data_IF_986892423812
#
_entry.id   IF_986892423812
#
_cell.length_a   1.000
_cell.length_b   1.000
_cell.length_c   1.000
_cell.angle_alpha   90.00
_cell.angle_beta   90.00
_cell.angle_gamma   90.00
#
_symmetry.space_group_name_H-M   'P 1'
#
loop_
_entity.id
_entity.type
_entity.pdbx_description
1 polymer ?
#
# COMPACT_ATOMS: atom_id res chain seq x y z
N UNK A 1 12.06 -29.65 -15.18
CA UNK A 1 12.12 -28.03 -14.75
C UNK A 1 12.55 -27.81 -13.23
N UNK A 2 13.57 -27.14 -12.58
CA UNK A 2 14.28 -26.74 -11.50
C UNK A 2 12.58 -25.52 -10.94
N UNK A 3 12.38 -25.79 -9.63
CA UNK A 3 11.61 -24.77 -8.95
C UNK A 3 11.86 -23.52 -9.21
N UNK A 4 13.51 -23.41 -9.31
CA UNK A 4 14.33 -22.08 -9.41
C UNK A 4 13.27 -21.45 -10.97
N UNK A 5 13.61 -22.77 -12.14
CA UNK A 5 13.08 -22.10 -13.29
C UNK A 5 11.80 -21.60 -13.41
N UNK A 6 10.80 -22.37 -12.52
CA UNK A 6 9.20 -21.97 -12.19
C UNK A 6 9.12 -20.84 -11.47
N UNK A 7 9.99 -19.92 -10.94
CA UNK A 7 9.84 -18.99 -10.25
C UNK A 7 10.17 -18.16 -11.51
N UNK A 8 11.33 -18.11 -12.01
CA UNK A 8 11.43 -17.28 -13.06
C UNK A 8 10.62 -17.07 -14.45
N UNK A 9 10.39 -18.17 -15.14
CA UNK A 9 8.90 -18.22 -15.60
C UNK A 9 7.46 -17.59 -15.23
N UNK A 10 7.39 -17.70 -13.52
CA UNK A 10 6.19 -16.62 -13.08
C UNK A 10 6.65 -15.42 -13.15
N UNK A 11 8.00 -14.92 -12.53
CA UNK A 11 8.40 -13.64 -12.80
C UNK A 11 7.61 -12.96 -13.72
N UNK A 12 8.19 -13.54 -15.42
CA UNK A 12 8.02 -13.68 -16.46
C UNK A 12 6.44 -12.90 -16.86
N UNK A 13 5.36 -14.25 -16.08
CA UNK A 13 4.47 -13.92 -16.71
C UNK A 13 3.55 -13.05 -16.48
N UNK A 14 4.04 -12.78 -15.00
CA UNK A 14 3.51 -11.35 -14.24
C UNK A 14 4.63 -9.97 -14.49
N UNK A 15 4.99 -10.34 -15.66
CA UNK A 15 5.38 -9.12 -16.53
C UNK A 15 6.80 -8.25 -15.30
N UNK A 16 6.82 -8.83 -14.76
CA UNK A 16 7.99 -8.48 -13.09
C UNK A 16 9.70 -8.24 -14.13
N UNK A 17 9.92 -7.41 -14.68
CA UNK A 17 10.91 -6.47 -15.42
C UNK A 17 11.99 -6.36 -14.49
N UNK A 18 11.66 -6.11 -13.50
CA UNK A 18 13.07 -5.27 -12.49
C UNK A 18 12.99 -5.83 -11.19
N UNK A 19 13.70 -6.49 -10.58
CA UNK A 19 13.59 -7.25 -9.19
C UNK A 19 15.56 -6.88 -8.35
N UNK A 20 15.05 -6.29 -7.18
CA UNK A 20 16.45 -6.47 -6.62
C UNK A 20 16.98 -7.01 -5.47
N UNK A 21 18.09 -7.24 -5.45
CA UNK A 21 18.52 -8.08 -4.52
C UNK A 21 20.36 -8.06 -4.52
N UNK A 22 20.67 -9.40 -3.57
CA UNK A 22 22.05 -9.66 -3.30
C UNK A 22 22.00 -10.86 -3.38
N UNK A 23 22.76 -11.35 -4.15
CA UNK A 23 23.51 -12.96 -4.35
C UNK A 23 24.02 -13.82 -3.04
N UNK A 24 23.77 -15.01 -2.72
CA UNK A 24 24.63 -15.23 -2.00
C UNK A 24 24.26 -17.00 -2.27
N UNK A 25 25.01 -17.81 -1.30
CA UNK A 25 24.35 -19.23 -1.43
C UNK A 25 23.37 -19.59 -1.50
N UNK A 26 22.11 -19.26 -0.65
CA UNK A 26 20.94 -19.62 0.04
C UNK A 26 20.06 -18.99 -1.05
N UNK A 27 20.53 -18.23 -2.53
CA UNK A 27 19.55 -17.65 -3.17
C UNK A 27 20.11 -18.50 -5.08
N UNK A 28 20.96 -18.75 -4.71
CA UNK A 28 21.93 -18.58 -6.01
C UNK A 28 21.05 -19.39 -7.15
N UNK A 29 20.32 -20.52 -7.10
CA UNK A 29 19.64 -20.84 -8.02
C UNK A 29 17.93 -20.08 -8.35
N UNK A 30 18.16 -19.21 -7.88
CA UNK A 30 16.62 -18.46 -8.40
C UNK A 30 17.53 -17.55 -9.15
N UNK A 31 18.79 -16.67 -8.73
CA UNK A 31 19.60 -15.85 -9.39
C UNK A 31 19.64 -16.30 -10.65
N UNK A 32 20.50 -17.54 -11.11
CA UNK A 32 20.79 -18.35 -12.03
C UNK A 32 19.62 -18.71 -12.97
N UNK A 33 18.67 -19.33 -12.54
CA UNK A 33 17.51 -18.78 -13.16
C UNK A 33 16.45 -18.17 -14.00
N UNK A 34 16.77 -16.66 -13.29
CA UNK A 34 16.49 -15.36 -13.83
C UNK A 34 17.51 -15.24 -14.54
N UNK A 35 18.72 -14.98 -14.78
CA UNK A 35 19.40 -15.25 -15.40
C UNK A 35 19.33 -15.77 -16.89
N UNK A 36 18.87 -16.67 -16.27
CA UNK A 36 19.03 -17.61 -17.68
C UNK A 36 17.76 -17.02 -18.67
N UNK A 37 16.51 -16.60 -17.97
CA UNK A 37 15.55 -16.57 -18.60
C UNK A 37 15.77 -15.51 -19.52
N UNK A 38 16.26 -14.55 -18.67
CA UNK A 38 16.44 -13.71 -19.30
C UNK A 38 15.19 -11.89 -19.93
N UNK A 39 14.37 -12.41 -19.08
CA UNK A 39 13.46 -11.49 -18.90
C UNK A 39 12.94 -10.39 -17.94
N UNK A 40 13.64 -11.07 -16.54
CA UNK A 40 13.98 -10.03 -15.46
C UNK A 40 14.95 -9.55 -15.01
N UNK A 41 15.35 -8.46 -14.94
CA UNK A 41 16.44 -7.90 -14.42
C UNK A 41 16.82 -7.99 -13.33
N UNK A 42 17.77 -8.21 -12.83
CA UNK A 42 18.45 -8.01 -11.04
C UNK A 42 18.88 -7.16 -10.82
N UNK A 43 18.42 -6.30 -10.47
CA UNK A 43 19.18 -4.79 -9.82
C UNK A 43 20.49 -5.61 -8.85
N UNK A 44 21.77 -5.73 -8.75
CA UNK A 44 22.25 -6.04 -7.01
C UNK A 44 22.14 -4.33 -6.82
N UNK A 45 22.09 -4.61 -5.62
CA UNK A 45 22.22 -3.72 -3.94
C UNK A 45 23.41 -3.78 -3.51
N UNK A 46 24.16 -2.82 -2.56
CA UNK A 46 24.88 -3.55 -1.52
C UNK A 46 24.56 -3.67 -0.36
N UNK A 47 23.06 -3.80 -0.04
CA UNK A 47 22.73 -4.27 1.08
C UNK A 47 21.09 -4.50 1.15
N UNK A 48 20.79 -5.31 1.68
CA UNK A 48 19.03 -5.99 1.54
C UNK A 48 18.29 -5.34 1.99
N UNK A 49 18.28 -4.37 2.91
CA UNK A 49 17.68 -3.63 2.98
C UNK A 49 17.24 -2.29 1.95
N UNK A 50 18.26 -2.39 1.55
CA UNK A 50 18.14 -1.58 0.22
C UNK A 50 17.17 -1.82 -1.13
N UNK A 51 17.22 -3.15 -1.12
CA UNK A 51 16.52 -4.18 -1.98
C UNK A 51 15.00 -3.68 -1.87
N UNK A 52 14.75 -4.06 -0.32
CA UNK A 52 13.27 -3.79 0.06
C UNK A 52 12.65 -2.89 -0.16
N UNK A 53 13.72 -1.40 -0.35
CA UNK A 53 13.22 0.01 -0.49
C UNK A 53 13.06 0.28 -1.39
N UNK A 54 14.07 -0.25 -2.38
CA UNK A 54 14.14 -0.19 -3.71
C UNK A 54 12.69 -0.80 -4.65
N UNK A 55 12.49 -1.74 -3.60
CA UNK A 55 10.86 -2.41 -4.49
C UNK A 55 10.04 -1.65 -3.77
N UNK A 56 9.46 -1.15 -2.88
CA UNK A 56 8.60 0.13 -2.25
C UNK A 56 8.86 1.14 -3.35
N UNK A 57 9.40 1.50 -3.69
CA UNK A 57 9.88 2.89 -4.50
C UNK A 57 9.45 2.34 -6.44
N UNK A 58 10.00 1.83 -6.59
CA UNK A 58 9.67 0.89 -7.50
C UNK A 58 8.28 0.97 -7.98
N UNK A 59 7.65 0.32 -6.89
CA UNK A 59 5.84 0.48 -6.97
C UNK A 59 5.14 2.33 -6.60
N UNK A 60 6.05 3.35 -5.86
CA UNK A 60 5.29 4.62 -5.68
C UNK A 60 5.60 5.16 -7.21
N UNK A 61 6.91 4.93 -7.76
CA UNK A 61 7.18 5.29 -9.25
C UNK A 61 6.42 4.85 -10.29
N UNK A 62 5.89 3.90 -10.51
CA UNK A 62 5.39 2.89 -11.71
C UNK A 62 3.94 2.35 -11.42
N UNK A 63 3.96 2.04 -10.38
CA UNK A 63 2.27 1.01 -9.94
C UNK A 63 2.31 -0.28 -10.13
N UNK A 64 3.89 -1.03 -10.62
CA UNK A 64 3.91 -2.05 -10.98
C UNK A 64 4.57 -2.74 -9.64
N UNK A 65 3.53 -4.11 -9.27
CA UNK A 65 4.19 -5.12 -8.25
C UNK A 65 6.03 -5.80 -8.35
N UNK A 66 6.87 -5.76 -7.94
CA UNK A 66 7.62 -6.17 -7.94
C UNK A 66 8.47 -6.84 -6.68
N UNK A 67 9.65 -7.71 -6.30
CA UNK A 67 10.27 -8.74 -5.85
C UNK A 67 11.69 -8.13 -5.31
N UNK A 68 12.01 -8.24 -4.22
CA UNK A 68 13.44 -8.43 -3.34
C UNK A 68 13.71 -9.62 -3.19
N UNK A 69 14.74 -9.57 -3.50
CA UNK A 69 15.77 -11.19 -3.88
C UNK A 69 16.77 -11.50 -2.38
N UNK A 70 16.37 -11.84 -1.50
CA UNK A 70 17.22 -11.92 -0.58
C UNK A 70 18.22 -13.44 -0.14
N UNK A 71 19.12 -13.49 0.48
CA UNK A 71 19.66 -14.58 0.55
C UNK A 71 19.74 -15.32 2.40
N UNK A 72 20.20 -15.97 2.81
CA UNK A 72 20.26 -16.78 4.18
C UNK A 72 20.81 -16.17 5.46
N UNK A 73 20.39 -16.07 6.32
CA UNK A 73 20.91 -15.47 7.88
C UNK A 73 20.42 -14.05 7.94
N UNK A 74 21.37 -12.85 8.19
CA UNK A 74 21.99 -12.04 7.77
C UNK A 74 21.54 -11.29 6.78
N UNK A 75 21.37 -11.87 5.69
CA UNK A 75 20.91 -11.84 4.56
C UNK A 75 19.38 -11.56 4.14
N UNK A 76 18.64 -12.40 4.62
CA UNK A 76 17.08 -12.53 4.98
C UNK A 76 16.73 -10.78 6.35
N UNK A 77 17.42 -11.60 7.11
CA UNK A 77 16.91 -10.20 8.63
C UNK A 77 17.57 -8.59 8.21
N UNK A 78 18.31 -8.62 7.22
CA UNK A 78 18.59 -7.48 7.09
C UNK A 78 17.85 -6.55 5.66
N UNK A 79 16.63 -7.57 5.64
CA UNK A 79 15.66 -7.09 4.90
C UNK A 79 14.35 -6.54 5.38
N UNK A 80 14.25 -6.83 6.97
CA UNK A 80 12.90 -6.19 7.75
C UNK A 80 12.65 -5.27 7.60
N UNK A 81 13.95 -4.07 7.91
CA UNK A 81 13.60 -2.85 8.00
C UNK A 81 12.48 -2.33 6.79
N UNK A 82 13.10 -3.06 5.58
CA UNK A 82 11.94 -2.69 4.50
C UNK A 82 10.97 -3.07 4.21
N UNK A 83 10.39 -4.55 4.67
CA UNK A 83 9.19 -4.89 5.32
C UNK A 83 8.86 -3.90 5.81
N UNK A 84 9.20 -3.97 6.86
CA UNK A 84 7.86 -2.92 7.83
C UNK A 84 8.00 -1.86 7.41
N UNK A 85 8.59 -1.01 6.95
CA UNK A 85 8.42 0.61 5.80
C UNK A 85 7.63 0.18 4.69
N UNK A 86 7.08 -0.79 4.03
CA UNK A 86 6.46 -1.40 2.95
C UNK A 86 5.32 -1.57 3.56
N UNK A 87 4.91 -2.46 4.90
CA UNK A 87 3.89 -2.86 5.56
C UNK A 87 3.60 -1.27 6.35
N UNK A 88 3.85 -0.09 6.81
CA UNK A 88 3.58 0.74 7.07
C UNK A 88 2.91 1.79 6.34
N UNK A 89 3.37 1.40 5.27
CA UNK A 89 2.69 2.36 4.18
C UNK A 89 1.80 1.74 3.03
N UNK A 90 1.21 0.19 3.33
CA UNK A 90 0.50 -0.55 2.11
C UNK A 90 1.00 -0.61 1.02
N UNK A 91 2.37 -0.93 1.12
CA UNK A 91 3.23 -0.73 -0.34
C UNK A 91 3.05 -2.57 -0.66
N UNK A 92 2.59 -3.00 -2.10
CA UNK A 92 2.48 -4.67 -2.09
C UNK A 92 3.97 -4.41 -2.38
N UNK A 93 4.42 -6.09 -2.37
CA UNK A 93 5.53 -6.53 -2.95
C UNK A 93 5.66 -7.85 -2.48
N UNK A 94 6.79 -8.76 -2.89
CA UNK A 94 7.11 -10.11 -2.85
C UNK A 94 8.44 -9.90 -2.42
N UNK A 95 8.74 -10.34 -1.57
CA UNK A 95 10.07 -11.18 -0.59
C UNK A 95 10.32 -12.48 -0.73
N UNK A 96 11.27 -12.94 -1.78
CA UNK A 96 11.73 -13.69 -1.89
C UNK A 96 13.32 -14.23 -1.22
N UNK A 97 13.17 -15.23 -0.11
CA UNK A 97 14.89 -15.05 0.50
C UNK A 97 14.42 -16.76 0.35
N UNK A 98 16.37 -16.94 0.31
CA UNK A 98 16.57 -18.55 0.52
C UNK A 98 17.21 -18.82 1.66
N UNK A 99 17.28 -20.02 2.09
CA UNK A 99 17.58 -20.89 3.18
C UNK A 99 18.50 -22.41 3.47
N UNK A 100 18.56 -22.48 3.96
CA UNK A 100 19.39 -23.74 4.61
C UNK A 100 18.61 -24.95 3.75
N UNK A 101 19.40 -25.90 3.71
CA UNK A 101 18.54 -27.11 3.31
C UNK A 101 17.23 -27.41 4.26
N UNK A 102 16.28 -27.95 3.01
CA UNK A 102 15.52 -28.12 4.40
C UNK A 102 15.32 -29.56 5.53
N UNK A 103 16.69 -30.46 4.73
CA UNK A 103 16.74 -31.34 5.73
C UNK A 103 16.89 -30.91 7.21
N UNK A 104 18.02 -29.82 7.70
CA UNK A 104 18.37 -29.00 9.18
C UNK A 104 17.02 -28.27 9.56
N UNK A 105 16.23 -27.90 8.89
CA UNK A 105 15.46 -27.31 9.09
C UNK A 105 13.83 -27.99 9.63
N UNK A 106 13.90 -29.32 9.23
CA UNK A 106 13.07 -30.38 9.94
C UNK A 106 13.32 -31.39 10.84
N UNK A 107 14.59 -31.56 11.36
CA UNK A 107 15.32 -32.07 11.82
C UNK A 107 16.06 -31.66 13.32
N UNK A 108 15.86 -30.37 12.82
CA UNK A 108 16.37 -29.60 13.93
C UNK A 108 15.34 -28.43 14.41
N UNK A 109 14.24 -28.49 14.54
CA UNK A 109 13.64 -27.05 14.98
C UNK A 109 13.48 -26.18 16.17
N UNK A 110 13.62 -27.07 16.96
CA UNK A 110 14.49 -26.46 18.42
C UNK A 110 15.45 -25.99 18.34
N UNK A 111 16.39 -26.14 17.61
CA UNK A 111 17.73 -25.15 17.79
C UNK A 111 17.80 -23.94 17.15
N UNK A 112 18.76 -23.15 18.31
CA UNK A 112 18.43 -21.79 17.93
C UNK A 112 18.89 -21.31 16.34
N UNK A 113 19.59 -22.00 15.81
CA UNK A 113 20.18 -21.81 14.39
C UNK A 113 20.64 -23.23 13.15
N UNK A 114 20.02 -22.99 12.10
CA UNK A 114 19.58 -23.86 11.44
C UNK A 114 21.21 -23.99 10.23
N UNK A 115 21.60 -24.86 10.26
CA UNK A 115 23.00 -25.08 9.26
C UNK A 115 24.22 -24.13 9.35
N UNK A 116 25.10 -23.31 8.56
CA UNK A 116 25.74 -22.01 8.83
C UNK A 116 25.07 -20.97 9.19
N UNK A 117 24.04 -20.58 9.22
CA UNK A 117 23.04 -19.17 8.94
C UNK A 117 21.31 -19.34 9.26
N UNK A 118 21.03 -20.59 9.09
CA UNK A 118 19.25 -20.47 8.79
C UNK A 118 18.41 -19.95 9.49
N UNK A 119 17.20 -19.32 9.61
CA UNK A 119 16.64 -18.92 10.83
C UNK A 119 15.25 -19.15 10.18
N UNK A 120 14.24 -19.21 10.87
CA UNK A 120 12.44 -18.63 10.48
C UNK A 120 12.50 -17.56 10.09
N UNK A 121 13.00 -16.81 9.07
CA UNK A 121 12.84 -15.67 8.43
C UNK A 121 10.98 -15.08 8.41
N UNK A 122 10.05 -16.18 7.68
CA UNK A 122 8.89 -16.29 8.00
C UNK A 122 8.40 -15.67 9.11
N UNK A 123 8.73 -16.47 10.02
CA UNK A 123 8.07 -16.15 11.64
C UNK A 123 8.52 -14.72 11.79
N UNK A 124 9.64 -14.35 11.97
CA UNK A 124 10.03 -12.68 12.64
C UNK A 124 9.79 -11.84 11.90
N UNK A 125 9.17 -12.24 9.91
CA UNK A 125 8.03 -10.74 9.69
C UNK A 125 6.60 -11.32 9.49
N UNK A 126 6.08 -12.28 10.88
CA UNK A 126 4.69 -12.82 10.23
C UNK A 126 3.84 -11.55 10.67
N UNK A 127 4.27 -10.60 11.70
CA UNK A 127 3.51 -9.84 11.65
C UNK A 127 3.31 -7.99 11.05
N UNK A 128 4.44 -8.07 10.17
CA UNK A 128 4.37 -7.20 9.16
C UNK A 128 4.56 -7.68 7.71
N UNK A 129 4.00 -8.92 7.39
CA UNK A 129 3.60 -8.90 6.58
C UNK A 129 1.79 -9.44 6.20
N UNK A 130 1.36 -9.82 4.99
CA UNK A 130 -0.17 -10.05 5.04
C UNK A 130 0.04 -11.65 4.55
N UNK A 131 1.18 -11.99 4.15
CA UNK A 131 1.64 -13.82 4.36
C UNK A 131 2.88 -13.51 4.60
N UNK A 132 3.66 -14.89 5.40
CA UNK A 132 4.72 -15.06 4.81
C UNK A 132 5.27 -17.11 5.50
N UNK A 133 6.08 -17.58 4.18
CA UNK A 133 5.80 -18.53 4.45
C UNK A 133 7.13 -19.17 4.06
N UNK A 134 7.92 -20.26 4.73
CA UNK A 134 8.97 -21.14 4.33
C UNK A 134 7.99 -22.37 3.80
N UNK A 135 8.96 -22.55 2.09
CA UNK A 135 8.45 -23.28 1.07
C UNK A 135 9.22 -24.90 1.57
N UNK A 136 8.46 -26.22 2.15
CA UNK A 136 9.40 -27.22 2.34
C UNK A 136 9.19 -28.11 1.44
N UNK A 137 8.22 -28.36 0.75
CA UNK A 137 7.69 -28.85 -0.78
C UNK A 137 7.95 -28.57 -2.04
N UNK A 138 8.36 -28.86 -2.85
CA UNK A 138 9.20 -28.56 -4.04
C UNK A 138 7.88 -28.40 -5.12
N UNK A 139 6.44 -29.55 -4.94
CA UNK A 139 5.39 -29.07 -5.55
C UNK A 139 4.67 -27.92 -5.04
N UNK A 140 4.45 -27.24 -4.04
CA UNK A 140 3.85 -26.32 -3.99
C UNK A 140 4.49 -25.11 -3.64
N UNK A 141 6.01 -25.06 -4.19
CA UNK A 141 6.86 -23.72 -4.36
C UNK A 141 6.01 -22.90 -5.54
N UNK A 142 5.55 -23.36 -6.45
CA UNK A 142 4.78 -22.31 -7.69
C UNK A 142 3.29 -22.00 -6.99
N UNK A 143 2.53 -22.55 -5.89
CA UNK A 143 1.31 -22.09 -5.34
C UNK A 143 1.56 -21.19 -4.36
N UNK A 144 2.82 -21.20 -3.67
CA UNK A 144 3.51 -20.04 -2.68
C UNK A 144 3.47 -18.86 -3.06
N UNK A 145 4.11 -18.35 -3.84
CA UNK A 145 4.63 -17.27 -4.80
C UNK A 145 3.24 -16.84 -5.35
N UNK A 146 3.00 -17.77 -6.05
CA UNK A 146 1.28 -17.17 -6.88
C UNK A 146 0.77 -16.53 -5.34
N UNK A 147 0.55 -17.30 -4.50
CA UNK A 147 -0.85 -17.23 -3.04
C UNK A 147 0.17 -15.79 -3.11
N UNK A 148 1.35 -15.44 -3.06
CA UNK A 148 2.17 -14.50 -2.02
C UNK A 148 1.66 -13.17 -2.82
N UNK A 149 1.78 -13.35 -4.52
CA UNK A 149 1.81 -12.17 -5.31
C UNK A 149 0.20 -12.06 -4.88
N UNK A 150 -0.36 -12.48 -5.14
CA UNK A 150 -2.18 -12.19 -5.36
C UNK A 150 -2.43 -11.38 -3.84
N UNK A 151 -2.20 -11.94 -2.42
CA UNK A 151 -2.43 -11.85 -1.73
C UNK A 151 -1.83 -10.23 -1.08
N UNK A 152 -0.67 -9.48 -2.17
CA UNK A 152 0.38 -8.25 -1.90
C UNK A 152 -0.77 -7.39 -2.14
N UNK A 153 -1.29 -7.32 -3.56
CA UNK A 153 -2.47 -6.43 -3.97
C UNK A 153 -3.74 -6.51 -3.17
N UNK A 154 -4.00 -7.60 -2.95
CA UNK A 154 -5.74 -7.89 -2.47
C UNK A 154 -6.37 -7.22 -1.40
N UNK A 155 -7.48 -6.66 -1.52
CA UNK A 155 -7.63 -5.46 -0.75
C UNK A 155 -7.13 -4.17 0.30
N UNK A 156 -6.53 -4.12 1.21
CA UNK A 156 -5.82 -3.43 1.38
C UNK A 156 -4.32 -4.21 1.57
N UNK A 157 -3.79 -3.88 0.44
CA UNK A 157 -1.91 -3.80 0.01
C UNK A 157 -1.04 -4.03 1.04
N UNK A 158 -0.02 -4.53 0.72
CA UNK A 158 1.13 -4.99 1.99
C UNK A 158 2.19 -6.13 1.60
N UNK A 159 3.44 -6.08 1.95
CA UNK A 159 4.60 -7.29 1.39
C UNK A 159 4.56 -8.91 2.15
N UNK A 160 4.76 -9.66 1.14
CA UNK A 160 4.82 -10.90 1.36
C UNK A 160 5.90 -11.37 0.97
N UNK A 161 6.31 -12.68 2.09
CA UNK A 161 8.16 -12.99 2.19
C UNK A 161 7.62 -14.57 2.39
N UNK A 162 7.92 -14.88 1.34
CA UNK A 162 8.03 -16.52 0.38
C UNK A 162 9.80 -17.12 1.10
N UNK A 163 10.08 -17.56 1.89
CA UNK A 163 10.95 -18.33 2.29
C UNK A 163 11.35 -19.69 1.58
N UNK A 164 12.70 -20.08 0.29
CA UNK A 164 12.56 -21.18 0.03
C UNK A 164 14.29 -21.75 0.21
N UNK A 165 13.91 -22.68 0.54
CA UNK A 165 15.17 -23.65 1.02
C UNK A 165 16.25 -23.90 -0.32
N UNK A 166 17.70 -23.96 0.01
CA UNK A 166 18.43 -24.10 -1.38
C UNK A 166 18.27 -25.38 -2.00
N UNK A 167 17.84 -26.31 -1.45
CA UNK A 167 17.60 -27.82 -2.00
C UNK A 167 16.13 -27.90 -2.67
N UNK A 168 15.38 -27.28 -2.37
CA UNK A 168 13.86 -26.66 -2.63
C UNK A 168 13.97 -25.84 -4.22
N UNK A 169 14.60 -25.05 -4.25
CA UNK A 169 15.52 -24.38 -5.39
C UNK A 169 15.55 -24.83 -6.40
N UNK A 170 16.59 -25.62 -6.11
CA UNK A 170 17.03 -26.76 -7.03
C UNK A 170 16.70 -28.45 -7.49
N UNK A 171 15.24 -28.63 -7.10
CA UNK A 171 14.80 -29.83 -7.11
C UNK A 171 13.73 -29.63 -8.46
N UNK A 172 13.66 -30.74 -8.99
CA UNK A 172 13.24 -31.03 -10.04
C UNK A 172 12.16 -31.66 -9.94
N UNK A 173 10.88 -31.05 -10.68
CA UNK A 173 9.08 -31.11 -10.35
C UNK A 173 8.67 -31.42 -11.59
N UNK A 174 7.51 -31.98 -11.84
CA UNK A 174 6.33 -31.96 -13.16
C UNK A 174 5.84 -31.28 -13.09
N UNK A 175 6.07 -29.79 -13.45
CA UNK A 175 5.24 -28.64 -13.77
C UNK A 175 4.22 -28.72 -13.66
N UNK A 176 3.35 -29.87 -14.74
CA UNK A 176 1.75 -30.23 -14.75
C UNK A 176 1.04 -31.01 -13.55
N UNK A 177 2.18 -31.43 -12.39
CA UNK A 177 1.88 -31.57 -11.21
C UNK A 177 2.03 -30.72 -9.77
N UNK A 178 2.74 -29.66 -10.17
CA UNK A 178 2.70 -28.24 -9.44
C UNK A 178 1.75 -28.07 -8.94
N UNK A 179 1.09 -27.90 -7.68
CA UNK A 179 -0.40 -27.43 -7.21
C UNK A 179 0.33 -25.62 -7.73
N UNK A 180 -1.28 -25.17 -7.89
CA UNK A 180 -1.02 -23.51 -8.56
C UNK A 180 -2.09 -23.60 -7.68
N UNK A 181 -2.28 -21.68 -7.37
CA UNK A 181 -2.88 -21.15 -6.48
C UNK A 181 -4.03 -20.14 -7.22
N UNK A 182 -5.50 -20.84 -6.91
CA UNK A 182 -6.42 -19.89 -7.88
C UNK A 182 -6.95 -18.86 -7.03
N UNK A 183 -6.90 -17.84 -8.12
CA UNK A 183 -7.28 -16.45 -7.87
C UNK A 183 -8.92 -16.29 -6.92
N UNK A 184 -9.58 -17.44 -7.23
CA UNK A 184 -11.26 -17.80 -6.26
C UNK A 184 -10.85 -18.02 -4.97
N UNK A 185 -9.80 -18.84 -4.56
CA UNK A 185 -9.18 -19.14 -3.25
C UNK A 185 -8.85 -17.55 -2.04
N UNK A 186 -8.74 -16.74 -2.96
CA UNK A 186 -8.85 -15.26 -2.12
C UNK A 186 -9.71 -15.11 -1.41
N UNK A 187 -9.60 -14.59 0.32
CA UNK A 187 -10.62 -14.34 1.02
C UNK A 187 -11.48 -12.97 0.69
N UNK A 188 -12.85 -13.42 0.42
CA UNK A 188 -13.73 -12.35 0.28
C UNK A 188 -13.23 -10.99 1.25
N UNK A 189 -13.13 -9.84 0.00
CA UNK A 189 -13.45 -8.57 0.56
C UNK A 189 -14.11 -8.10 2.06
N UNK A 190 -14.36 -8.26 2.89
CA UNK A 190 -15.17 -7.46 3.97
C UNK A 190 -15.59 -5.82 4.09
N UNK A 191 -16.16 -6.03 2.51
CA UNK A 191 -16.44 -4.36 2.25
C UNK A 191 -17.83 -4.15 1.98
N UNK A 192 -18.24 -3.25 2.13
CA UNK A 192 -20.18 -2.73 2.30
C UNK A 192 -20.20 -3.38 0.72
N UNK A 193 -21.50 -4.02 0.93
CA UNK A 193 -22.12 -4.00 -0.51
C UNK A 193 -22.48 -2.94 -1.25
N UNK A 194 -22.45 -3.26 -2.90
CA UNK A 194 -23.04 -1.99 -3.76
C UNK A 194 -23.95 -0.87 -3.31
N UNK A 195 -24.92 -1.80 -2.26
CA UNK A 195 -26.18 -1.08 -1.93
C UNK A 195 -26.07 0.03 -1.15
N UNK A 196 -25.09 -0.59 0.07
CA UNK A 196 -24.72 0.03 0.99
C UNK A 196 -23.48 1.45 0.82
N UNK A 197 -22.84 1.46 -0.29
CA UNK A 197 -22.14 1.75 -1.10
C UNK A 197 -22.60 3.52 -1.54
N UNK A 198 -23.86 2.22 -2.59
CA UNK A 198 -24.80 3.89 -3.21
C UNK A 198 -25.73 4.80 -2.05
N UNK A 199 -25.96 3.95 -0.78
CA UNK A 199 -26.50 5.10 0.24
C UNK A 199 -25.67 6.01 0.58
N UNK A 200 -24.79 5.19 0.81
CA UNK A 200 -23.42 6.26 1.61
C UNK A 200 -23.28 7.12 0.63
N UNK A 201 -22.87 7.04 -0.57
CA UNK A 201 -22.21 8.08 -1.38
C UNK A 201 -23.62 9.09 -1.45
N UNK A 202 -24.79 8.53 -1.46
CA UNK A 202 -26.07 9.20 -1.49
C UNK A 202 -25.86 10.36 -0.35
N UNK A 203 -26.04 9.87 0.95
CA UNK A 203 -25.42 10.56 1.86
C UNK A 203 -24.08 11.62 2.17
N UNK A 204 -23.32 11.39 1.85
CA UNK A 204 -21.99 12.57 1.37
C UNK A 204 -22.35 13.22 0.38
N UNK A 205 -23.17 13.23 -0.88
CA UNK A 205 -24.04 13.76 -1.54
C UNK A 205 -25.28 14.95 -1.25
N UNK A 206 -25.96 14.38 0.08
CA UNK A 206 -26.61 15.38 0.81
C UNK A 206 -25.50 16.16 1.94
N UNK A 207 -24.87 15.74 2.42
CA UNK A 207 -23.98 16.25 3.57
C UNK A 207 -23.34 17.34 2.48
N UNK A 208 -22.49 17.30 1.53
CA UNK A 208 -22.10 17.93 0.96
C UNK A 208 -22.62 19.47 0.15
N UNK A 209 -24.45 19.07 -0.01
CA UNK A 209 -25.09 20.09 -0.50
C UNK A 209 -25.36 20.68 0.76
N UNK A 210 -25.62 20.30 2.19
CA UNK A 210 -25.82 21.33 3.10
C UNK A 210 -24.78 21.69 3.88
N UNK A 211 -23.55 21.64 3.79
CA UNK A 211 -22.43 22.27 3.96
C UNK A 211 -22.10 23.47 3.43
N UNK A 212 -21.03 24.43 4.10
CA UNK A 212 -20.75 26.00 3.70
C UNK A 212 -19.39 25.87 3.44
N UNK A 213 -18.78 25.01 4.37
CA UNK A 213 -17.14 24.81 3.93
C UNK A 213 -16.60 23.42 4.05
N UNK A 214 -16.82 22.49 2.78
CA UNK A 214 -16.14 20.93 2.88
C UNK A 214 -14.92 21.31 2.37
N UNK A 215 -14.17 20.31 2.97
CA UNK A 215 -12.79 19.84 2.71
C UNK A 215 -12.86 18.16 2.08
N UNK A 216 -12.29 17.63 1.10
CA UNK A 216 -11.64 16.97 1.14
C UNK A 216 -10.33 16.65 1.31
N UNK A 217 -9.94 15.56 2.07
CA UNK A 217 -8.54 15.11 2.52
C UNK A 217 -8.39 13.88 1.73
N UNK A 218 -7.23 14.04 1.10
CA UNK A 218 -6.87 12.75 -0.23
C UNK A 218 -5.61 11.70 0.83
N UNK A 219 -5.57 10.83 0.42
CA UNK A 219 -4.70 10.09 0.57
C UNK A 219 -4.13 8.84 0.09
N UNK A 220 -2.50 8.76 0.43
CA UNK A 220 -2.23 7.26 -0.54
C UNK A 220 -3.05 5.90 -0.73
N UNK A 221 -4.32 5.78 -0.32
CA UNK A 221 -5.24 4.41 -0.33
C UNK A 221 -5.44 4.66 -1.95
N UNK A 222 -5.71 5.87 -2.59
CA UNK A 222 -6.46 6.57 -3.97
C UNK A 222 -4.97 5.84 -4.83
N UNK A 223 -4.18 6.18 -4.34
CA UNK A 223 -2.90 5.47 -5.64
C UNK A 223 -2.63 3.93 -5.26
N UNK A 224 -2.61 3.74 -4.37
CA UNK A 224 -3.04 1.98 -3.89
C UNK A 224 -3.80 1.25 -4.93
N UNK A 225 -5.26 2.24 -5.59
CA UNK A 225 -5.66 1.81 -6.28
C UNK A 225 -5.64 1.98 -7.71
N UNK A 226 -4.91 3.07 -8.20
CA UNK A 226 -4.43 3.55 -9.18
C UNK A 226 -5.96 4.69 -9.78
N UNK A 227 -6.52 5.39 -8.77
CA UNK A 227 -7.49 5.80 -8.95
C UNK A 227 -7.40 7.97 -8.84
N UNK A 228 -5.87 8.30 -8.86
CA UNK A 228 -5.51 9.35 -8.93
C UNK A 228 -5.49 10.55 -9.90
N UNK A 229 -5.96 9.58 -11.01
CA UNK A 229 -6.56 10.39 -12.53
C UNK A 229 -7.79 10.63 -12.26
N UNK A 230 -8.43 10.56 -11.33
CA UNK A 230 -9.73 11.16 -10.94
C UNK A 230 -9.98 12.43 -9.97
N UNK A 231 -8.90 12.61 -9.45
CA UNK A 231 -8.81 13.67 -8.11
C UNK A 231 -9.03 15.17 -9.14
N UNK A 232 -8.61 15.96 -10.09
CA UNK A 232 -9.19 16.27 -10.75
C UNK A 232 -10.29 16.94 -11.27
N UNK A 233 -11.21 15.85 -12.05
CA UNK A 233 -12.37 15.63 -11.79
C UNK A 233 -13.22 15.70 -10.82
N UNK A 234 -12.45 15.03 -9.84
CA UNK A 234 -13.22 15.13 -8.15
C UNK A 234 -13.78 16.63 -7.57
N UNK A 235 -12.33 16.77 -7.17
CA UNK A 235 -11.89 18.43 -7.23
C UNK A 235 -12.71 19.61 -7.40
N UNK A 236 -12.81 19.56 -9.16
CA UNK A 236 -13.09 20.09 -9.62
C UNK A 236 -14.56 20.05 -9.80
N UNK A 237 -15.56 18.78 -10.06
CA UNK A 237 -16.97 18.81 -10.48
C UNK A 237 -17.64 19.53 -8.91
N UNK A 238 -16.81 18.92 -7.41
CA UNK A 238 -17.91 19.26 -6.56
C UNK A 238 -17.65 21.24 -6.05
N UNK A 239 -16.20 21.49 -6.88
CA UNK A 239 -15.61 22.98 -6.24
C UNK A 239 -15.59 23.11 -5.06
N UNK A 240 -15.16 21.75 -4.34
CA UNK A 240 -14.34 21.73 -2.98
C UNK A 240 -13.03 22.00 -2.59
N UNK A 241 -12.94 22.45 -1.88
CA UNK A 241 -11.12 22.46 -1.16
C UNK A 241 -10.62 21.42 -1.21
N UNK A 242 -9.38 20.99 -1.03
CA UNK A 242 -8.60 19.81 -0.75
C UNK A 242 -7.57 19.83 -0.20
N UNK A 243 -7.41 18.86 0.23
CA UNK A 243 -5.64 18.85 1.23
C UNK A 243 -5.07 17.15 0.73
N UNK A 244 -3.92 16.97 0.35
CA UNK A 244 -3.33 16.12 0.10
C UNK A 244 -2.87 15.37 1.56
N UNK A 245 -2.66 13.79 1.42
CA UNK A 245 -1.21 13.59 2.58
C UNK A 245 0.28 13.78 2.29
N UNK A 246 1.08 13.62 3.11
CA UNK A 246 1.98 13.08 2.88
C UNK A 246 3.01 12.49 1.71
N UNK A 247 2.49 10.96 1.94
CA UNK A 247 2.36 10.04 0.98
C UNK A 247 1.42 9.93 -0.34
N UNK A 248 0.40 11.29 -0.38
CA UNK A 248 0.06 11.63 -1.76
C UNK A 248 -0.01 12.99 -2.35
N UNK A 249 0.99 13.56 -1.83
CA UNK A 249 1.66 14.80 -2.18
C UNK A 249 1.52 15.10 -3.28
N UNK A 250 1.91 14.33 -4.37
CA UNK A 250 1.96 14.39 -6.10
C UNK A 250 1.31 13.77 -6.87
N UNK A 251 0.18 13.69 -6.15
CA UNK A 251 -1.28 12.74 -6.95
C UNK A 251 -2.13 14.16 -7.46
N UNK A 252 -2.00 15.09 -6.99
CA UNK A 252 -2.90 16.20 -7.48
C UNK A 252 -1.95 17.49 -7.88
N UNK A 253 -1.68 18.38 -8.95
CA UNK A 253 -0.90 19.43 -9.39
C UNK A 253 -1.33 20.48 -7.97
N UNK A 254 0.40 20.98 -7.39
CA UNK A 254 0.59 21.46 -6.50
C UNK A 254 -0.13 23.14 -6.78
N UNK A 255 -0.38 23.55 -7.53
CA UNK A 255 -0.79 24.86 -8.65
C UNK A 255 -1.96 24.78 -8.81
N UNK A 256 -2.90 23.61 -8.33
CA UNK A 256 -4.32 23.95 -8.84
C UNK A 256 -5.04 24.29 -7.82
N UNK A 257 -6.24 25.67 -8.04
CA UNK A 257 -6.42 26.90 -7.25
C UNK A 257 -7.30 26.09 -6.12
N UNK A 258 -7.54 24.86 -6.22
CA UNK A 258 -8.42 24.51 -4.45
C UNK A 258 -7.67 23.34 -4.10
N UNK A 259 -6.48 23.64 -4.45
CA UNK A 259 -5.20 22.66 -3.24
C UNK A 259 -4.59 23.46 -1.97
N UNK A 260 -4.76 23.50 -1.37
CA UNK A 260 -4.34 23.71 -0.03
C UNK A 260 -2.94 23.24 0.61
N UNK A 261 -2.45 22.92 0.21
CA UNK A 261 -1.68 21.58 0.37
C UNK A 261 -1.67 20.37 1.52
N UNK A 262 -1.11 20.49 2.62
CA UNK A 262 -0.99 19.67 4.04
C UNK A 262 -1.58 19.66 4.76
N UNK A 263 -2.06 18.95 5.70
CA UNK A 263 -2.45 19.25 6.76
C UNK A 263 -1.68 18.34 8.00
N UNK A 264 -1.62 18.77 9.26
CA UNK A 264 -0.69 17.92 10.47
C UNK A 264 0.38 18.39 10.92
N UNK A 265 1.15 17.69 11.81
CA UNK A 265 2.11 18.19 12.54
C UNK A 265 3.09 18.82 11.33
N UNK A 266 3.71 18.32 10.65
CA UNK A 266 4.37 18.34 9.41
C UNK A 266 3.48 19.28 8.25
N UNK A 267 2.47 19.56 8.31
CA UNK A 267 2.11 20.30 6.97
C UNK A 267 2.07 21.73 7.05
N UNK A 268 1.46 22.66 6.46
CA UNK A 268 1.29 23.92 5.78
C UNK A 268 0.35 24.52 6.95
N UNK A 269 1.29 25.74 7.35
CA UNK A 269 -0.11 26.28 8.28
C UNK A 269 -1.03 26.79 7.24
N UNK A 270 -1.05 26.98 6.47
CA UNK A 270 -2.37 27.14 5.68
C UNK A 270 -3.21 26.04 5.81
N UNK A 271 -3.03 24.74 5.21
CA UNK A 271 -3.57 23.52 4.93
C UNK A 271 -4.19 23.14 6.69
N UNK A 272 -3.47 23.55 7.86
CA UNK A 272 -4.09 23.53 8.95
C UNK A 272 -5.42 24.30 9.30
N UNK A 273 -5.21 25.54 8.74
CA UNK A 273 -6.07 26.56 9.08
C UNK A 273 -7.60 26.43 7.91
N UNK A 274 -7.03 25.13 6.95
CA UNK A 274 -8.37 24.80 5.71
C UNK A 274 -8.85 23.85 6.80
N UNK A 275 -8.61 23.00 6.80
CA UNK A 275 -8.55 21.58 7.97
C UNK A 275 -9.89 21.92 9.31
N UNK A 276 -8.87 23.22 10.06
CA UNK A 276 -9.48 23.37 11.46
C UNK A 276 -10.63 24.19 11.10
N UNK A 277 -11.04 24.89 10.10
CA UNK A 277 -12.60 25.70 9.79
C UNK A 277 -13.36 24.85 8.92
N UNK A 278 -12.70 23.90 7.97
CA UNK A 278 -14.20 22.92 7.61
C UNK A 278 -15.35 22.74 8.45
N UNK A 279 -16.66 22.28 8.01
CA UNK A 279 -17.77 21.77 8.34
C UNK A 279 -18.38 20.87 8.40
N UNK A 280 -17.45 19.72 6.71
CA UNK A 280 -17.55 18.89 6.73
C UNK A 280 -16.45 18.61 6.03
N UNK A 281 -15.69 17.18 6.27
CA UNK A 281 -14.61 16.57 6.14
C UNK A 281 -14.15 15.13 5.70
N UNK A 282 -14.10 14.90 4.10
CA UNK A 282 -14.42 13.84 3.95
C UNK A 282 -13.06 13.27 3.61
N UNK A 283 -12.41 12.11 3.95
CA UNK A 283 -11.25 11.32 4.14
C UNK A 283 -11.01 10.66 2.99
N UNK A 284 -10.30 10.25 2.48
CA UNK A 284 -10.54 9.38 0.99
C UNK A 284 -9.11 8.46 1.27
N UNK A 285 -9.13 7.24 1.50
CA UNK A 285 -7.77 6.54 1.38
C UNK A 285 -6.52 7.36 2.65
N UNK A 286 -7.49 7.95 3.63
CA UNK A 286 -6.37 8.50 4.44
C UNK A 286 -6.39 7.06 5.78
N UNK A 287 -4.94 7.28 6.21
CA UNK A 287 -5.34 6.41 7.63
C UNK A 287 -5.46 7.01 8.78
N UNK A 288 -5.57 8.28 9.05
CA UNK A 288 -5.91 8.97 9.75
C UNK A 288 -4.86 8.83 10.95
N UNK A 289 -3.28 9.28 10.58
CA UNK A 289 -2.13 9.03 11.33
C UNK A 289 -2.05 9.87 11.93
N UNK A 290 -1.57 9.81 13.95
CA UNK A 290 -1.53 10.72 14.48
C UNK A 290 -0.13 12.38 14.05
N UNK A 291 0.58 11.76 13.50
CA UNK A 291 0.85 13.35 12.75
C UNK A 291 0.68 13.42 12.24
N UNK A 292 -0.79 13.47 11.35
CA UNK A 292 -1.83 14.07 10.68
C UNK A 292 -2.99 14.78 11.31
N UNK A 293 -3.30 13.75 12.97
CA UNK A 293 -4.72 14.11 13.37
C UNK A 293 -4.12 15.05 14.61
N UNK A 294 -3.16 14.33 14.97
CA UNK A 294 -2.82 14.76 16.41
C UNK A 294 -2.91 13.85 17.19
N UNK A 295 -2.85 13.79 18.99
CA UNK A 295 -3.29 12.81 20.19
C UNK A 295 -4.85 12.88 20.00
N UNK A 296 -5.11 13.86 20.21
CA UNK A 296 -6.84 14.33 20.70
C UNK A 296 -7.36 14.14 19.42
N UNK A 297 -8.00 13.30 18.77
CA UNK A 297 -8.82 13.17 18.02
C UNK A 297 -9.97 14.30 17.79
N UNK A 298 -10.59 14.52 18.99
CA UNK A 298 -11.63 15.31 19.32
C UNK A 298 -11.44 16.65 19.03
N UNK A 299 -10.00 17.16 18.66
CA UNK A 299 -9.72 18.63 18.38
C UNK A 299 -9.71 18.61 16.75
N UNK A 300 -9.55 17.38 15.95
CA UNK A 300 -9.45 17.28 14.57
C UNK A 300 -10.67 17.98 14.31
N UNK A 301 -10.71 19.12 13.84
CA UNK A 301 -12.11 19.90 12.94
C UNK A 301 -12.87 20.14 13.62
N UNK A 302 -12.86 20.65 14.69
CA UNK A 302 -13.79 20.45 15.85
C UNK A 302 -15.52 20.37 15.47
N UNK A 303 -15.43 21.18 14.60
CA UNK A 303 -16.86 22.07 14.23
C UNK A 303 -17.18 21.02 12.75
N UNK A 304 -16.80 20.01 12.12
CA UNK A 304 -16.92 19.13 11.25
C UNK A 304 -18.07 18.19 11.34
N UNK A 305 -18.72 17.44 10.49
CA UNK A 305 -19.10 16.41 10.29
C UNK A 305 -17.96 15.71 9.52
N UNK A 306 -17.35 14.31 9.96
CA UNK A 306 -16.20 13.33 9.48
C UNK A 306 -16.84 12.22 8.93
N UNK A 307 -16.52 12.61 7.49
CA UNK A 307 -16.30 11.21 6.60
C UNK A 307 -15.32 10.85 6.32
N UNK A 308 -15.07 9.28 6.23
CA UNK A 308 -13.57 8.46 6.18
C UNK A 308 -14.24 7.49 5.32
N UNK A 309 -13.20 7.27 4.33
CA UNK A 309 -13.36 6.21 3.74
C UNK A 309 -12.48 5.36 3.37
N UNK A 310 -12.57 3.91 4.14
CA UNK A 310 -11.27 3.06 4.17
C UNK A 310 -11.61 1.79 3.69
N UNK A 311 -10.54 1.05 2.67
CA UNK A 311 -10.66 -0.32 2.68
C UNK A 311 -10.38 -1.48 4.04
N UNK A 312 -9.66 -0.89 4.56
CA UNK A 312 -9.82 -1.55 6.05
C UNK A 312 -10.52 -1.17 7.46
N UNK A 313 -11.50 -1.96 7.46
CA UNK A 313 -12.58 -1.41 8.93
C UNK A 313 -12.09 -1.38 9.72
N UNK A 314 -10.72 -2.13 10.65
CA UNK A 314 -9.89 -1.61 11.50
C UNK A 314 -9.35 -0.18 11.62
N UNK A 315 -8.84 0.51 10.39
CA UNK A 315 -8.81 2.09 10.30
C UNK A 315 -9.91 2.50 10.59
N UNK A 316 -11.70 2.25 10.28
CA UNK A 316 -12.41 3.08 10.55
C UNK A 316 -12.87 2.47 11.88
N UNK A 317 -12.45 1.47 12.62
CA UNK A 317 -12.90 1.22 14.08
C UNK A 317 -12.46 2.08 14.54
N UNK A 318 -11.21 2.60 14.53
CA UNK A 318 -9.90 3.09 15.73
C UNK A 318 -10.64 4.64 16.22
N UNK A 319 -11.54 5.21 15.08
CA UNK A 319 -12.28 6.96 15.68
C UNK A 319 -13.49 6.53 15.21
N UNK A 320 -14.54 5.06 15.26
CA UNK A 320 -15.53 5.18 14.92
C UNK A 320 -16.44 6.73 15.70
N UNK A 321 -16.55 6.83 17.00
CA UNK A 321 -17.33 7.78 17.66
C UNK A 321 -17.18 9.21 17.42
N UNK A 322 -15.91 9.18 16.24
CA UNK A 322 -15.73 10.46 16.31
C UNK A 322 -16.19 10.92 14.57
N UNK A 323 -16.73 10.19 13.93
CA UNK A 323 -16.81 9.50 12.47
C UNK A 323 -18.07 9.52 12.31
N UNK A 324 -19.05 11.13 11.72
CA UNK A 324 -20.41 10.32 11.39
C UNK A 324 -20.40 9.41 10.24
N UNK A 325 -19.53 9.63 9.57
CA UNK A 325 -20.25 8.85 8.10
C UNK A 325 -18.64 7.68 7.84
N UNK A 326 -19.11 6.52 8.02
CA UNK A 326 -18.01 5.14 8.34
C UNK A 326 -18.42 4.47 6.88
N UNK A 327 -17.23 4.19 5.89
CA UNK A 327 -17.62 4.08 4.37
C UNK A 327 -16.81 2.74 4.26
N UNK A 328 -16.87 1.29 4.49
CA UNK A 328 -16.06 0.53 4.52
C UNK A 328 -15.87 0.22 3.00
N UNK A 329 -15.33 0.47 2.20
CA UNK A 329 -14.93 0.56 0.45
C UNK A 329 -13.67 0.85 0.20
N UNK A 330 -13.75 0.81 -1.39
CA UNK A 330 -12.59 1.22 -2.10
C UNK A 330 -12.55 2.35 -2.69
N UNK A 331 -11.53 2.67 -2.50
CA UNK A 331 -11.35 4.29 -2.95
C UNK A 331 -12.35 5.00 -4.17
N UNK A 332 -11.11 3.96 -5.03
CA UNK A 332 -11.83 4.00 -6.94
C UNK A 332 -13.32 3.97 -6.70
N UNK A 333 -14.03 3.11 -5.96
CA UNK A 333 -15.23 2.69 -6.26
C UNK A 333 -16.11 3.96 -5.85
N UNK A 334 -15.40 4.24 -4.74
CA UNK A 334 -15.93 5.62 -3.51
C UNK A 334 -16.00 6.78 -4.42
N UNK A 335 -14.94 7.07 -5.54
CA UNK A 335 -14.95 8.38 -6.46
C UNK A 335 -15.49 8.03 -7.52
N UNK A 336 -15.43 7.29 -7.89
CA UNK A 336 -16.76 6.47 -9.02
C UNK A 336 -17.65 7.05 -9.38
N UNK A 337 -18.27 6.69 -7.96
CA UNK A 337 -19.75 6.67 -6.92
C UNK A 337 -19.97 7.75 -7.16
N UNK A 338 -19.14 8.59 -6.63
CA UNK A 338 -19.21 10.57 -6.04
C UNK A 338 -19.46 10.70 -7.38
N UNK A 339 -18.31 10.95 -8.60
CA UNK A 339 -19.00 11.73 -9.54
C UNK A 339 -20.00 10.32 -10.99
N UNK A 340 -20.42 9.93 -10.32
CA UNK A 340 -21.76 9.18 -11.35
C UNK A 340 -22.66 9.99 -11.04
N UNK A 341 -23.39 10.27 -11.97
CA UNK A 341 -24.91 11.28 -11.94
C UNK A 341 -24.64 12.89 -11.58
N UNK A 342 -24.51 13.78 -12.46
CA UNK A 342 -24.76 15.09 -12.56
C UNK A 342 -25.34 15.20 -10.49
N UNK A 343 -24.94 15.82 -9.97
CA UNK A 343 -25.83 16.38 -8.75
C UNK A 343 -25.03 17.76 -8.87
N UNK A 344 -26.31 18.78 -8.52
CA UNK A 344 -26.07 20.20 -8.87
C UNK A 344 -25.41 20.77 -7.31
N UNK A 345 -24.11 21.32 -7.96
CA UNK A 345 -22.68 21.90 -7.09
C UNK A 345 -23.29 22.83 -5.99
N UNK A 346 -23.44 22.89 -5.33
CA UNK A 346 -23.21 24.24 -4.34
C UNK A 346 -22.20 25.31 -4.70
N UNK A 347 -22.34 26.33 -4.28
CA UNK A 347 -21.62 27.96 -4.56
C UNK A 347 -20.62 27.54 -3.01
N UNK A 348 -19.78 27.64 -3.36
CA UNK A 348 -18.61 27.85 -2.26
C UNK A 348 -17.53 28.90 -1.82
N UNK A 349 -18.06 30.10 -3.02
CA UNK A 349 -16.87 30.97 -3.47
C UNK A 349 -16.69 32.13 -2.27
N UNK A 350 -17.79 32.00 -0.93
CA UNK A 350 -17.37 32.05 0.37
C UNK A 350 -15.83 31.67 1.25
N UNK A 351 -16.51 30.33 1.43
CA UNK A 351 -15.06 29.26 1.75
C UNK A 351 -14.10 29.11 1.19
N UNK A 352 -14.01 29.32 -0.11
CA UNK A 352 -12.72 29.13 -1.12
C UNK A 352 -12.08 30.53 -0.95
N UNK A 353 -12.60 31.92 -0.87
CA UNK A 353 -12.14 33.20 -0.41
C UNK A 353 -11.42 33.19 0.79
N UNK A 354 -11.75 32.51 1.43
CA UNK A 354 -11.54 32.60 2.86
C UNK A 354 -10.29 31.31 2.79
N UNK A 355 -10.31 29.94 2.40
CA UNK A 355 -8.96 29.63 2.10
C UNK A 355 -8.08 30.15 1.09
N UNK A 356 -8.38 31.06 0.32
CA UNK A 356 -7.28 32.05 -0.61
C UNK A 356 -6.81 33.03 0.24
N UNK A 357 -7.51 33.34 1.43
CA UNK A 357 -7.05 34.25 1.97
C UNK A 357 -5.74 32.96 3.00
N UNK A 358 -6.07 32.57 3.35
CA UNK A 358 -5.22 31.16 4.51
C UNK A 358 -4.18 31.25 3.66
N UNK A 359 -3.97 30.96 2.21
CA UNK A 359 -2.83 30.16 1.36
C UNK A 359 -2.13 31.71 1.00
N UNK A 360 -2.32 33.03 0.66
CA UNK A 360 -1.69 34.35 0.89
C UNK A 360 -1.26 35.00 2.00
N UNK A 361 -1.98 34.63 3.10
CA UNK A 361 -1.58 35.11 4.74
C UNK A 361 -0.19 34.14 5.10
N UNK A 362 -0.33 32.72 4.63
CA UNK A 362 0.40 31.86 5.09
C UNK A 362 0.78 30.93 3.47
N UNK A 363 1.95 31.66 2.77
CA UNK A 363 2.34 31.14 1.68
C UNK A 363 3.14 29.66 2.55
N UNK A 364 3.21 28.75 1.50
CA UNK A 364 3.98 27.32 1.73
C UNK A 364 5.71 27.75 1.60
N UNK A 365 5.74 28.85 0.97
CA UNK A 365 7.56 29.14 0.98
C UNK A 365 7.50 30.43 1.00
N UNK A 366 8.24 31.19 2.27
CA UNK A 366 8.50 32.19 2.35
C UNK A 366 9.37 33.25 1.16
N UNK A 367 8.85 34.43 0.75
CA UNK A 367 9.99 35.10 -0.49
C UNK A 367 11.49 34.67 -0.02
N UNK A 368 11.10 34.89 1.39
CA UNK A 368 12.98 35.51 2.07
C UNK A 368 13.39 34.34 2.52
N UNK A 369 12.79 32.83 2.51
CA UNK A 369 13.84 31.98 2.54
C UNK A 369 14.24 31.29 1.02
#
# INVERSE_FOLDING_TARGET
>A
MKVSDLIADFLAEKEIRHIFGIIGAGNAHIFDSIFKKGYTEIICVHHEQAACMAMQTYFRTCGKVTAALLTTGAGSTNGITGVVSAWADSIPGIIISGNENSKYVEMHKDLRMWGVQGYDSPAMVSKVTKYSKQVLDANFALYEIQKAFELSTHGRPGPCWIDIPMNIQSANVNQEKCEKFKISDLPELNTDSLASLSASISSIKKALKKSKRPLFWLGHGIRLVGAEHLLEDLISHFNVPALVTWAGIDMVDSYHPLVYGRAGTYGQRCGNFVLQNCDLLICIGTRMAISQIGYEINELARDADIAVVDIDKLELNKYKNRYKYSINADAKDFIEGLLANNSDTNNYSEWISTCNEYRKNYPWVNPID
#
